data_IF_926701659525
#
_entry.id   IF_926701659525
#
_cell.length_a   1.000
_cell.length_b   1.000
_cell.length_c   1.000
_cell.angle_alpha   90.00
_cell.angle_beta   90.00
_cell.angle_gamma   90.00
#
_symmetry.space_group_name_H-M   'P 1'
#
loop_
_entity.id
_entity.type
_entity.pdbx_description
1 polymer ?
#
# COMPACT_ATOMS: atom_id res chain seq x y z
N UNK A 1 -13.97 16.87 -1.10
CA UNK A 1 -12.66 16.02 -0.56
C UNK A 1 -12.71 14.71 -1.33
N UNK A 2 -13.51 13.61 -1.61
CA UNK A 2 -13.06 12.43 -2.16
C UNK A 2 -12.76 12.61 -3.41
N UNK A 3 -13.05 13.81 -4.36
CA UNK A 3 -13.56 14.02 -5.68
C UNK A 3 -11.95 14.24 -5.59
N UNK A 4 -11.04 15.24 -4.89
CA UNK A 4 -9.36 15.59 -4.88
C UNK A 4 -8.70 13.84 -5.06
N UNK A 5 -9.06 13.08 -4.01
CA UNK A 5 -8.42 11.74 -4.36
C UNK A 5 -9.13 11.09 -5.36
N UNK A 6 -10.01 11.22 -5.84
CA UNK A 6 -10.36 9.82 -6.58
C UNK A 6 -9.78 11.06 -7.72
N UNK A 7 -9.21 11.70 -8.41
CA UNK A 7 -9.10 12.61 -9.36
C UNK A 7 -7.58 12.79 -9.58
N UNK A 8 -7.01 12.13 -8.32
CA UNK A 8 -5.25 12.05 -8.32
C UNK A 8 -4.96 10.44 -8.12
N UNK A 9 -5.79 9.47 -8.41
CA UNK A 9 -5.69 8.52 -8.43
C UNK A 9 -4.64 8.05 -6.85
N UNK A 10 -4.88 8.55 -6.04
CA UNK A 10 -3.73 8.74 -5.02
C UNK A 10 -3.87 7.17 -3.85
N UNK A 11 -3.23 6.35 -3.67
CA UNK A 11 -3.51 5.41 -3.08
C UNK A 11 -3.78 5.76 -1.30
N UNK A 12 -4.87 5.06 -0.74
CA UNK A 12 -5.28 5.26 0.35
C UNK A 12 -5.41 4.57 1.27
N UNK A 13 -5.17 4.01 2.99
CA UNK A 13 -5.47 3.18 3.71
C UNK A 13 -6.69 3.42 4.05
N UNK A 14 -7.40 2.60 4.60
CA UNK A 14 -9.28 2.85 4.77
C UNK A 14 -9.11 2.38 6.12
N UNK A 15 -9.35 2.88 7.20
CA UNK A 15 -9.78 2.38 8.53
C UNK A 15 -10.80 2.19 8.88
N UNK A 16 -11.58 0.44 8.67
CA UNK A 16 -12.85 0.56 9.89
C UNK A 16 -12.90 -0.76 10.71
N UNK A 17 -13.26 0.06 12.01
CA UNK A 17 -13.20 -0.35 13.25
C UNK A 17 -12.04 -1.51 13.08
N UNK A 18 -11.96 -2.63 13.11
CA UNK A 18 -10.51 -3.72 13.35
C UNK A 18 -9.98 -4.02 11.82
N UNK A 19 -10.73 -3.67 10.58
CA UNK A 19 -9.87 -4.10 9.11
C UNK A 19 -9.60 -2.48 8.60
N UNK A 20 -8.48 -2.80 8.23
CA UNK A 20 -7.84 -1.81 7.56
C UNK A 20 -7.18 -2.63 5.89
N UNK A 21 -8.04 -1.09 5.36
CA UNK A 21 -8.69 -1.93 3.54
C UNK A 21 -7.42 -0.16 2.55
N UNK A 22 -6.54 -1.16 2.57
CA UNK A 22 -5.65 -0.31 0.91
C UNK A 22 -6.21 -0.11 -0.38
N UNK A 23 -5.94 0.58 -0.97
CA UNK A 23 -6.37 1.11 -2.41
C UNK A 23 -6.10 2.22 -2.65
N UNK A 24 -6.77 2.11 -4.30
CA UNK A 24 -7.19 3.69 -4.87
C UNK A 24 -8.84 3.57 -4.66
N UNK A 25 -9.01 4.73 -4.08
CA UNK A 25 -10.49 5.44 -4.20
C UNK A 25 -10.95 5.56 -6.01
N UNK A 26 -11.63 4.44 -6.22
CA UNK A 26 -12.31 4.77 -7.93
C UNK A 26 -13.49 5.55 -8.10
N UNK A 27 -14.34 5.37 -7.09
CA UNK A 27 -15.91 6.20 -6.80
C UNK A 27 -16.29 6.39 -5.32
N UNK A 28 -17.10 7.72 -5.61
CA UNK A 28 -18.33 7.93 -4.69
C UNK A 28 -19.01 8.01 -4.78
N UNK A 29 -20.49 7.48 -4.02
CA UNK A 29 -21.64 7.58 -4.53
C UNK A 29 -22.34 8.26 -3.48
N UNK A 30 -22.40 9.82 -3.48
CA UNK A 30 -23.20 10.31 -2.69
C UNK A 30 -24.79 9.91 -2.11
N UNK A 31 -25.20 9.81 -3.10
CA UNK A 31 -27.14 9.09 -2.83
C UNK A 31 -26.56 7.73 -2.01
N UNK A 32 -25.89 7.20 -1.43
CA UNK A 32 -26.10 5.83 -0.78
C UNK A 32 -25.26 5.95 0.17
N UNK A 33 -23.92 7.13 0.07
CA UNK A 33 -23.39 7.14 1.30
C UNK A 33 -21.94 6.29 1.06
N UNK A 34 -22.05 5.47 0.22
CA UNK A 34 -20.60 4.29 -0.11
C UNK A 34 -19.61 5.28 -1.16
N UNK A 35 -17.80 4.58 -0.59
CA UNK A 35 -16.79 4.85 -1.14
C UNK A 35 -16.32 3.64 -2.08
N UNK A 36 -15.98 3.56 -3.32
CA UNK A 36 -15.79 2.78 -3.98
C UNK A 36 -14.40 2.51 -3.69
N UNK A 37 -13.58 1.70 -3.51
CA UNK A 37 -11.75 1.70 -3.20
C UNK A 37 -11.45 0.01 -3.85
N UNK A 38 -11.00 0.40 -4.72
CA UNK A 38 -10.65 -1.11 -5.72
C UNK A 38 -11.96 -1.61 -6.00
N UNK A 39 -12.04 -2.97 -5.79
CA UNK A 39 -13.26 -3.70 -6.28
C UNK A 39 -14.18 -3.60 -5.13
N UNK A 40 -14.24 -2.91 -3.53
CA UNK A 40 -14.83 -2.78 -2.17
C UNK A 40 -15.51 -1.60 -2.57
N UNK A 41 -17.01 -2.01 -2.28
CA UNK A 41 -17.91 -0.70 -1.67
C UNK A 41 -17.71 -0.37 -0.15
N UNK A 42 -17.64 0.65 0.73
CA UNK A 42 -17.51 0.88 1.80
C UNK A 42 -18.38 2.33 1.76
N UNK A 43 -19.18 1.47 3.18
CA UNK A 43 -20.34 2.66 3.66
C UNK A 43 -19.32 3.53 4.44
N UNK A 44 -19.48 5.26 4.50
CA UNK A 44 -18.76 5.89 4.66
C UNK A 44 -18.87 6.13 6.46
N UNK A 45 -20.30 5.89 6.56
CA UNK A 45 -20.29 5.39 8.20
C UNK A 45 -19.16 4.58 9.00
N UNK A 46 -19.10 3.53 8.51
CA UNK A 46 -17.76 2.78 9.02
C UNK A 46 -16.79 3.03 8.80
N UNK A 47 -16.43 4.41 7.95
CA UNK A 47 -14.56 4.83 7.90
C UNK A 47 -14.47 5.53 9.16
N UNK A 48 -13.58 5.50 10.20
CA UNK A 48 -13.19 5.74 11.16
C UNK A 48 -12.16 6.96 10.78
N UNK A 49 -11.20 6.43 10.01
CA UNK A 49 -10.24 7.19 9.22
C UNK A 49 -9.55 6.76 7.41
N UNK A 50 -9.17 7.67 7.26
CA UNK A 50 -8.14 7.95 5.81
C UNK A 50 -6.76 8.37 5.99
N UNK A 51 -6.24 7.73 5.53
CA UNK A 51 -4.80 8.29 5.24
C UNK A 51 -4.41 8.03 3.36
N UNK A 52 -3.84 9.38 3.46
CA UNK A 52 -2.87 9.34 2.16
C UNK A 52 -1.86 8.78 2.01
N UNK A 53 -1.25 7.35 1.30
CA UNK A 53 -0.24 6.72 1.32
C UNK A 53 0.87 7.41 0.11
N UNK A 54 1.73 8.19 0.96
CA UNK A 54 2.73 9.00 -0.18
C UNK A 54 2.85 7.42 -2.10
N UNK A 55 3.43 8.19 -2.74
CA UNK A 55 3.45 7.19 -3.82
C UNK A 55 4.68 6.24 -3.56
N UNK A 56 5.15 5.15 -3.38
CA UNK A 56 6.82 4.47 -3.58
C UNK A 56 7.11 5.37 -4.89
N UNK A 57 8.05 6.49 -4.56
CA UNK A 57 8.68 6.54 -5.71
C UNK A 57 9.60 5.64 -5.69
N UNK A 58 10.27 4.66 -6.57
CA UNK A 58 10.78 3.89 -7.15
C UNK A 58 12.22 4.59 -6.67
N UNK A 59 12.93 4.81 -5.59
CA UNK A 59 14.14 4.80 -5.27
C UNK A 59 15.13 4.42 -5.62
N UNK A 60 15.58 3.52 -6.98
CA UNK A 60 16.04 2.81 -7.65
C UNK A 60 17.03 4.77 -7.87
N UNK A 61 17.81 4.77 -6.80
CA UNK A 61 19.08 5.64 -7.09
C UNK A 61 19.82 5.81 -5.77
N UNK A 62 21.39 5.12 -5.56
CA UNK A 62 22.20 4.98 -4.94
C UNK A 62 22.37 5.97 -3.81
N UNK A 63 22.89 5.99 -2.52
CA UNK A 63 24.11 6.17 -2.00
C UNK A 63 24.54 5.43 -0.98
N UNK A 64 25.99 5.06 -1.06
CA UNK A 64 26.87 4.26 -1.06
C UNK A 64 27.08 4.54 0.56
N UNK A 65 27.51 3.33 1.18
CA UNK A 65 28.72 2.82 2.64
C UNK A 65 28.18 3.50 3.73
N UNK A 66 28.14 3.04 4.94
CA UNK A 66 28.54 3.23 5.95
C UNK A 66 28.37 2.01 6.36
N UNK A 67 29.42 0.50 6.87
CA UNK A 67 29.71 -0.59 7.86
C UNK A 67 28.15 -0.97 8.71
N UNK A 68 28.45 -2.22 8.37
CA UNK A 68 27.58 -2.92 8.85
C UNK A 68 27.63 -4.80 8.99
N UNK A 69 28.82 -5.70 9.46
CA UNK A 69 29.22 -6.49 9.00
C UNK A 69 27.66 -7.75 9.12
N UNK A 70 28.16 -8.60 8.15
CA UNK A 70 27.63 -10.33 7.77
C UNK A 70 27.84 -10.48 6.30
N UNK A 71 28.33 -10.72 5.81
CA UNK A 71 28.13 -11.43 4.69
C UNK A 71 27.50 -13.30 5.24
N UNK A 72 26.22 -13.53 4.80
CA UNK A 72 25.61 -14.42 4.78
C UNK A 72 26.00 -15.06 3.89
N UNK A 73 26.78 -16.06 3.24
CA UNK A 73 27.13 -16.98 2.13
C UNK A 73 26.74 -17.88 2.46
N UNK A 74 25.49 -18.19 1.28
CA UNK A 74 24.82 -19.49 1.39
C UNK A 74 25.71 -20.78 0.35
N UNK A 75 26.07 -21.76 1.36
CA UNK A 75 26.45 -22.73 0.99
C UNK A 75 25.56 -24.14 0.47
N UNK A 76 25.51 -23.95 -0.73
CA UNK A 76 25.18 -25.08 -1.29
C UNK A 76 26.11 -26.17 -1.83
N UNK A 77 25.82 -27.56 -0.55
CA UNK A 77 26.82 -28.48 -0.70
C UNK A 77 26.26 -29.44 -1.84
N UNK A 78 27.18 -29.12 -2.92
CA UNK A 78 27.21 -29.86 -4.02
C UNK A 78 27.97 -31.42 -3.00
N UNK A 79 27.05 -32.23 -3.39
CA UNK A 79 27.63 -33.36 -2.92
C UNK A 79 27.77 -34.35 -4.44
N UNK A 80 28.78 -34.43 -4.97
CA UNK A 80 29.06 -35.04 -6.17
C UNK A 80 29.58 -36.38 -5.47
N UNK A 81 28.65 -37.54 -5.76
CA UNK A 81 28.91 -38.65 -5.86
C UNK A 81 29.55 -39.27 -7.47
N UNK A 82 31.03 -39.69 -7.55
CA UNK A 82 31.31 -40.31 -8.58
C UNK A 82 32.67 -41.00 -8.76
#
# INVERSE_FOLDING_TARGET
>A
MFEMLISCKKEVSIRCDKDEIRGVITNYYPAFRLLKLNNVLIPIELIEQIEVLEPVLDSFTQSKTHRGNRSLRLVALGRHYS
#
